data_IF_997453125935
#
_entry.id   IF_997453125935
#
_cell.length_a   1.000
_cell.length_b   1.000
_cell.length_c   1.000
_cell.angle_alpha   90.00
_cell.angle_beta   90.00
_cell.angle_gamma   90.00
#
_symmetry.space_group_name_H-M   'P 1'
#
loop_
_entity.id
_entity.type
_entity.pdbx_description
1 polymer ?
#
# COMPACT_ATOMS: atom_id res chain seq x y z
N UNK A 1 2.08 -5.77 -0.83
CA UNK A 1 0.78 -5.12 -0.39
C UNK A 1 0.22 -5.71 0.97
N UNK A 2 -0.32 -4.69 1.97
CA UNK A 2 -1.32 -4.94 2.75
C UNK A 2 -0.28 -5.87 3.91
N UNK A 3 0.55 -4.65 4.75
CA UNK A 3 1.42 -4.89 5.17
C UNK A 3 1.01 -4.74 6.92
N UNK A 4 -0.01 -4.10 7.10
CA UNK A 4 -0.27 -4.30 8.76
C UNK A 4 0.21 -2.96 9.07
N UNK A 5 1.17 -2.94 10.45
CA UNK A 5 1.28 -2.06 10.88
C UNK A 5 3.23 -1.53 10.40
N UNK A 6 3.52 -1.97 9.27
CA UNK A 6 4.51 -1.44 8.85
C UNK A 6 4.56 0.03 7.96
N UNK A 7 5.63 0.54 8.01
CA UNK A 7 5.55 2.47 7.88
C UNK A 7 6.59 2.53 7.22
N UNK A 8 8.03 1.78 7.02
CA UNK A 8 8.87 1.57 6.16
C UNK A 8 9.46 0.60 5.61
N UNK A 9 10.24 0.40 4.85
CA UNK A 9 10.76 -0.97 4.63
C UNK A 9 12.22 -1.54 5.97
N UNK A 10 12.77 -0.54 6.51
CA UNK A 10 13.26 -0.62 7.30
C UNK A 10 12.31 -1.60 8.56
N UNK A 11 11.40 -1.24 9.06
CA UNK A 11 10.47 -2.12 9.55
C UNK A 11 10.10 -3.23 9.07
N UNK A 12 10.14 -3.52 7.95
CA UNK A 12 9.61 -4.96 6.87
C UNK A 12 10.61 -5.68 7.42
N UNK A 13 12.08 -4.88 7.48
CA UNK A 13 12.86 -5.88 7.19
C UNK A 13 13.31 -6.14 8.25
N UNK A 14 13.09 -5.59 9.63
CA UNK A 14 13.12 -5.96 11.17
C UNK A 14 11.88 -6.84 11.54
N UNK A 15 10.96 -7.08 10.59
CA UNK A 15 9.74 -7.91 11.24
C UNK A 15 10.49 -8.93 10.71
N UNK A 16 11.02 -9.55 9.47
CA UNK A 16 11.95 -10.74 9.33
C UNK A 16 12.64 -10.52 8.31
N UNK A 17 13.83 -10.86 8.10
CA UNK A 17 15.15 -10.61 7.46
C UNK A 17 15.01 -11.27 5.73
N UNK A 18 13.76 -12.06 5.64
CA UNK A 18 13.56 -12.49 4.70
C UNK A 18 12.84 -11.36 3.70
N UNK A 19 12.53 -10.69 4.05
CA UNK A 19 11.51 -9.76 2.98
C UNK A 19 12.80 -9.17 2.32
N UNK A 20 13.53 -8.96 2.69
CA UNK A 20 15.07 -8.16 1.70
C UNK A 20 15.39 -9.10 0.53
N UNK A 21 14.76 -10.16 0.91
CA UNK A 21 15.60 -10.80 -0.60
C UNK A 21 14.27 -11.05 -2.03
N UNK A 22 13.16 -10.36 -1.45
CA UNK A 22 12.13 -10.15 -2.52
C UNK A 22 12.94 -9.13 -3.52
N UNK A 23 12.35 -9.43 -4.69
CA UNK A 23 12.40 -8.04 -5.80
C UNK A 23 11.74 -6.62 -5.40
N UNK A 24 10.56 -6.94 -4.89
CA UNK A 24 9.27 -5.98 -4.77
C UNK A 24 10.73 -4.87 -3.10
N UNK A 25 11.09 -5.48 -2.74
CA UNK A 25 11.65 -4.92 -1.62
C UNK A 25 13.30 -4.32 -2.08
N UNK A 26 13.70 -4.83 -2.60
CA UNK A 26 14.94 -4.32 -3.71
C UNK A 26 14.92 -3.03 -4.41
N UNK A 27 13.56 -2.71 -5.22
CA UNK A 27 13.31 -2.16 -6.58
C UNK A 27 12.21 -0.79 -5.28
N UNK A 28 12.28 -1.14 -3.76
CA UNK A 28 11.14 0.01 -3.28
C UNK A 28 9.66 -0.16 -4.21
N UNK A 29 9.65 -1.31 -4.46
CA UNK A 29 7.89 -1.12 -5.17
C UNK A 29 6.81 -2.10 -3.84
N UNK A 30 7.17 -1.37 -2.60
CA UNK A 30 6.11 -2.39 -1.60
C UNK A 30 5.14 -0.99 -1.11
N UNK A 31 4.10 -1.80 -0.52
CA UNK A 31 3.18 -0.84 -0.80
C UNK A 31 2.40 -1.12 0.08
N UNK A 32 1.53 -0.54 1.08
CA UNK A 32 0.42 -0.80 2.22
C UNK A 32 -1.20 0.38 1.75
N UNK A 33 -2.01 0.08 2.54
CA UNK A 33 -3.44 0.26 2.19
C UNK A 33 -3.70 1.34 3.49
N UNK A 34 -2.76 2.17 3.91
CA UNK A 34 -2.89 3.06 5.15
C UNK A 34 -2.05 4.83 4.96
N UNK A 35 -3.09 4.79 3.58
CA UNK A 35 -2.61 6.24 2.98
C UNK A 35 -3.77 7.36 3.74
N UNK A 36 -4.57 6.65 4.49
CA UNK A 36 -5.95 7.81 4.50
C UNK A 36 -6.16 6.96 6.05
N UNK A 37 -4.94 7.19 7.12
CA UNK A 37 -4.67 6.88 8.04
C UNK A 37 -4.95 8.38 9.13
N UNK A 38 -5.59 8.28 10.03
CA UNK A 38 -5.75 9.41 10.73
C UNK A 38 -4.70 9.73 12.07
N UNK A 39 -4.41 10.64 12.60
CA UNK A 39 -3.59 10.74 13.90
C UNK A 39 -4.09 10.24 15.14
N UNK A 40 -5.17 9.56 15.04
CA UNK A 40 -5.73 8.40 16.00
C UNK A 40 -5.64 6.86 15.72
N UNK A 41 -5.18 6.93 14.65
CA UNK A 41 -5.04 5.59 13.94
C UNK A 41 -6.35 5.05 13.20
N UNK A 42 -7.01 5.60 12.93
CA UNK A 42 -8.51 5.30 12.19
C UNK A 42 -8.15 5.44 10.63
N UNK A 43 -8.22 3.53 10.29
CA UNK A 43 -7.59 3.74 8.46
C UNK A 43 -9.02 3.86 8.03
N UNK A 44 -9.16 4.45 6.89
CA UNK A 44 -10.19 4.57 5.85
C UNK A 44 -10.70 3.14 5.07
N UNK A 45 -9.51 2.73 5.12
CA UNK A 45 -9.63 1.14 4.31
C UNK A 45 -10.69 0.67 5.26
N UNK A 46 -10.34 0.57 6.05
CA UNK A 46 -11.12 -0.55 6.98
C UNK A 46 -12.83 0.42 7.16
N UNK A 47 -13.12 0.99 6.89
CA UNK A 47 -14.20 2.01 6.95
C UNK A 47 -14.96 1.90 5.93
N UNK A 48 -14.48 2.39 4.37
CA UNK A 48 -15.15 2.98 3.46
C UNK A 48 -14.97 2.17 2.14
N UNK A 49 -14.13 1.05 2.33
CA UNK A 49 -13.14 0.37 1.04
C UNK A 49 -14.27 -1.09 0.66
N UNK A 50 -15.16 -1.38 1.53
CA UNK A 50 -15.90 -2.63 1.28
C UNK A 50 -17.10 -1.78 0.60
N UNK A 51 -17.34 -0.77 0.86
CA UNK A 51 -18.45 0.00 0.14
C UNK A 51 -18.02 0.60 -0.92
N UNK A 52 -16.74 0.99 -1.14
CA UNK A 52 -16.09 1.40 -2.50
C UNK A 52 -15.17 0.32 -3.33
N UNK A 53 -15.35 -0.42 -3.32
CA UNK A 53 -14.25 -1.50 -3.81
C UNK A 53 -14.05 -1.08 -5.68
N UNK A 54 -14.56 -0.31 -6.36
CA UNK A 54 -13.54 0.69 -7.04
C UNK A 54 -12.32 1.32 -7.04
N UNK A 55 -12.76 1.94 -5.95
CA UNK A 55 -11.25 2.33 -5.89
C UNK A 55 -10.37 1.57 -5.41
N UNK A 56 -10.61 0.55 -4.33
CA UNK A 56 -9.53 -0.48 -4.07
C UNK A 56 -9.02 -1.07 -5.58
N UNK A 57 -9.82 -1.55 -6.24
CA UNK A 57 -9.43 -2.07 -7.88
C UNK A 57 -8.45 -0.88 -8.57
N UNK A 58 -8.64 0.38 -8.65
CA UNK A 58 -7.86 1.36 -9.15
C UNK A 58 -7.15 1.79 -8.76
N UNK A 59 -6.21 1.44 -7.42
CA UNK A 59 -5.13 1.50 -6.83
C UNK A 59 -4.41 0.30 -7.38
N UNK A 60 -5.20 -0.90 -6.87
CA UNK A 60 -4.32 -2.40 -7.03
C UNK A 60 -4.39 -2.24 -8.92
N UNK A 61 -4.64 -1.76 -9.97
CA UNK A 61 -4.58 -1.39 -11.45
C UNK A 61 -3.59 -0.17 -10.91
N UNK A 62 -3.23 0.67 -10.56
CA UNK A 62 -1.96 1.79 -10.52
C UNK A 62 -1.13 1.20 -9.97
N UNK A 63 -1.06 -0.06 -9.26
CA UNK A 63 0.39 -0.58 -8.88
C UNK A 63 1.15 -1.48 -9.76
N UNK A 64 0.16 -2.62 -10.20
CA UNK A 64 0.56 -3.51 -11.42
C UNK A 64 0.43 -3.01 -12.63
N UNK A 65 -0.40 -2.28 -13.09
CA UNK A 65 -0.59 -1.56 -14.08
C UNK A 65 -0.75 -0.21 -14.92
N UNK A 66 -0.07 0.81 -14.36
CA UNK A 66 -0.19 2.10 -14.32
C UNK A 66 -0.45 2.57 -15.36
N UNK A 67 -0.18 2.40 -16.61
CA UNK A 67 -0.20 2.73 -18.23
C UNK A 67 -1.98 2.12 -18.40
N UNK A 68 -2.93 1.73 -17.36
CA UNK A 68 -3.96 1.40 -17.48
C UNK A 68 -5.04 2.54 -17.43
N UNK A 69 -4.54 3.49 -15.68
CA UNK A 69 -4.96 4.26 -15.43
C UNK A 69 -3.97 5.88 -14.78
N UNK A 70 -3.49 6.12 -16.41
CA UNK A 70 -2.50 7.36 -15.56
C UNK A 70 -2.61 8.18 -15.05
N UNK A 71 -3.84 8.82 -14.86
CA UNK A 71 -4.82 9.81 -14.30
C UNK A 71 -4.91 9.44 -12.99
N UNK A 72 -5.56 8.30 -12.27
CA UNK A 72 -5.77 7.72 -11.45
C UNK A 72 -4.63 7.72 -9.58
N UNK A 73 -5.27 8.88 -9.52
CA UNK A 73 -4.63 9.36 -7.52
C UNK A 73 -4.99 7.73 -6.84
N UNK A 74 -3.93 7.72 -6.07
CA UNK A 74 -4.04 6.85 -5.02
C UNK A 74 -5.15 7.05 -3.52
N UNK A 75 -5.73 5.91 -3.22
CA UNK A 75 -6.87 6.25 -2.69
C UNK A 75 -6.79 5.65 -1.26
N UNK A 76 -6.68 4.60 -1.12
CA UNK A 76 -5.88 4.01 0.07
C UNK A 76 -4.84 3.29 -0.09
N UNK A 77 -3.88 3.56 -0.98
CA UNK A 77 -2.43 2.44 -1.12
C UNK A 77 -1.49 3.61 -1.05
N UNK A 78 -0.21 3.70 -0.75
CA UNK A 78 0.67 4.47 -0.67
C UNK A 78 2.09 3.60 -0.69
N UNK A 79 3.25 4.47 -1.83
CA UNK A 79 4.54 3.67 -1.41
C UNK A 79 5.09 3.52 -0.20
N UNK A 80 5.74 2.62 0.55
CA UNK A 80 6.34 2.04 1.86
C UNK A 80 7.92 2.79 1.49
N UNK A 81 8.11 3.85 2.37
CA UNK A 81 9.86 4.32 2.46
C UNK A 81 10.38 3.65 3.06
#
# INVERSE_FOLDING_TARGET
>A
INLGFVSTLADLAASDERFADFAAFQNGTVYNYDLRTNEFGGNDFFESAAANPHWVLADLIKIFHPELVPDHEFVYYRLVE
#
